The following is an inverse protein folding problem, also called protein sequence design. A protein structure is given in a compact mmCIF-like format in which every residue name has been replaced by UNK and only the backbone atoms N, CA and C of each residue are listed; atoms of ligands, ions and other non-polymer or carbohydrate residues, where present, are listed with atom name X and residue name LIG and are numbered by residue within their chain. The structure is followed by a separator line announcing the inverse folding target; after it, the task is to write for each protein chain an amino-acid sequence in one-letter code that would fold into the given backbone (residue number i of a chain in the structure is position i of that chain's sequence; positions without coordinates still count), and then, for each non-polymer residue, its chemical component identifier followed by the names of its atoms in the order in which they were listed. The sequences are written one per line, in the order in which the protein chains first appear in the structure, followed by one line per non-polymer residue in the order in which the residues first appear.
data_IF_288151346044
#
_entry.id   IF_288151346044
#
_cell.length_a   1.000
_cell.length_b   1.000
_cell.length_c   1.000
_cell.angle_alpha   90.00
_cell.angle_beta   90.00
_cell.angle_gamma   90.00
#
_symmetry.space_group_name_H-M   'P 1'
#
loop_
_entity.id
_entity.type
_entity.pdbx_description
1 polymer ?
#
# COMPACT_ATOMS: atom_id res chain seq x y z
N UNK A 1 3.09 10.67 -16.40
CA UNK A 1 2.13 10.81 -15.17
C UNK A 1 2.40 9.53 -14.29
N UNK A 2 3.01 9.44 -13.00
CA UNK A 2 3.53 8.80 -12.38
C UNK A 2 2.01 7.47 -11.79
N UNK A 3 2.22 6.42 -11.26
CA UNK A 3 1.05 5.41 -10.78
C UNK A 3 0.18 6.06 -9.67
N UNK A 4 0.41 6.75 -8.90
CA UNK A 4 -0.10 7.07 -7.55
C UNK A 4 -1.09 8.81 -8.38
N UNK A 5 -0.40 9.60 -9.36
CA UNK A 5 -1.10 10.57 -9.81
C UNK A 5 -2.47 9.48 -10.97
N UNK A 6 -2.12 8.54 -11.68
CA UNK A 6 -3.24 8.01 -12.18
C UNK A 6 -4.45 7.33 -11.25
N UNK A 7 -4.12 7.25 -9.88
CA UNK A 7 -5.11 6.32 -8.83
C UNK A 7 -5.81 7.86 -8.83
N UNK A 8 -5.08 8.45 -8.27
CA UNK A 8 -5.28 10.09 -6.89
C UNK A 8 -6.84 10.57 -9.00
N UNK A 9 -6.71 10.71 -9.70
CA UNK A 9 -7.17 11.12 -11.04
C UNK A 9 -8.40 10.06 -10.97
N UNK A 10 -8.27 8.49 -11.25
CA UNK A 10 -9.04 7.82 -11.42
C UNK A 10 -10.38 8.09 -10.20
N UNK A 11 -9.83 7.80 -8.91
CA UNK A 11 -10.92 8.26 -7.60
C UNK A 11 -11.17 9.48 -7.37
N UNK A 12 -10.61 10.33 -8.02
CA UNK A 12 -11.66 11.74 -8.18
C UNK A 12 -12.46 11.73 -9.10
N UNK A 13 -12.18 11.09 -10.67
CA UNK A 13 -13.19 10.58 -11.42
C UNK A 13 -14.61 10.13 -10.57
N UNK A 14 -14.26 8.65 -10.37
CA UNK A 14 -15.20 7.54 -9.71
C UNK A 14 -15.66 8.71 -8.84
N UNK A 15 -15.03 9.49 -8.15
CA UNK A 15 -16.53 9.84 -6.95
C UNK A 15 -17.34 11.03 -7.93
N UNK A 16 -17.23 11.58 -8.87
CA UNK A 16 -17.38 12.33 -9.77
C UNK A 16 -18.49 11.66 -10.98
N UNK A 17 -18.68 10.51 -11.67
CA UNK A 17 -19.24 9.86 -12.26
C UNK A 17 -19.68 8.41 -12.19
N UNK A 18 -18.92 7.95 -10.75
CA UNK A 18 -19.36 6.42 -10.57
C UNK A 18 -18.37 5.49 -11.29
N UNK A 19 -17.92 6.25 -12.38
CA UNK A 19 -16.58 5.24 -13.47
C UNK A 19 -15.05 5.10 -13.01
N UNK A 20 -14.71 4.36 -12.97
CA UNK A 20 -13.23 3.99 -12.90
C UNK A 20 -12.21 3.67 -14.38
N UNK A 21 -11.78 4.78 -14.69
CA UNK A 21 -10.72 4.98 -15.69
C UNK A 21 -9.64 3.90 -16.10
N UNK A 22 -8.96 3.30 -14.60
CA UNK A 22 -8.18 2.43 -14.04
C UNK A 22 -8.94 1.34 -14.97
N UNK A 23 -10.32 0.53 -14.15
CA UNK A 23 -10.41 -0.46 -14.64
C UNK A 23 -11.44 -0.67 -16.03
N UNK A 24 -11.78 0.61 -16.59
CA UNK A 24 -11.76 0.45 -18.05
C UNK A 24 -10.43 0.04 -18.86
N UNK A 25 -9.38 0.60 -18.60
CA UNK A 25 -7.98 0.04 -18.88
C UNK A 25 -7.53 -1.14 -17.93
N UNK A 26 -8.14 -1.80 -17.29
CA UNK A 26 -8.05 -3.00 -17.01
C UNK A 26 -6.98 -3.31 -15.67
N UNK A 27 -6.86 -2.31 -15.30
CA UNK A 27 -5.97 -2.06 -14.10
C UNK A 27 -6.82 -2.11 -13.10
N UNK A 28 -6.82 -2.95 -12.17
CA UNK A 28 -7.68 -2.99 -10.92
C UNK A 28 -6.03 -3.51 -9.75
N UNK A 29 -6.04 -2.19 -8.41
CA UNK A 29 -5.52 -2.87 -7.22
C UNK A 29 -6.09 -3.20 -6.00
N UNK A 30 -7.62 -3.42 -5.73
CA UNK A 30 -8.48 -3.44 -4.64
C UNK A 30 -7.76 -4.33 -3.84
N UNK A 31 -7.23 -5.87 -4.70
CA UNK A 31 -7.25 -7.09 -3.89
C UNK A 31 -5.51 -7.25 -4.45
N UNK A 32 -4.46 -5.96 -5.05
CA UNK A 32 -3.19 -5.86 -4.99
C UNK A 32 -2.47 -5.58 -3.44
N UNK A 33 -1.75 -6.75 -3.50
CA UNK A 33 -0.55 -6.19 -2.05
C UNK A 33 0.97 -6.17 -2.43
N UNK A 34 1.52 -5.02 -1.91
CA UNK A 34 3.10 -4.67 -2.09
C UNK A 34 3.56 -4.46 -0.91
N UNK A 35 4.89 -4.58 -1.75
CA UNK A 35 6.13 -4.57 -0.25
C UNK A 35 6.43 -2.79 -0.24
N UNK A 36 6.91 -2.21 1.20
CA UNK A 36 7.06 -1.24 1.26
C UNK A 36 8.08 -1.07 0.05
N UNK A 37 9.24 -1.27 -0.29
CA UNK A 37 9.75 -1.25 -1.58
C UNK A 37 9.53 -1.11 -2.94
N UNK A 38 8.11 -1.43 -3.31
CA UNK A 38 7.64 -1.94 -4.33
C UNK A 38 6.73 0.09 -4.27
N UNK A 39 5.57 -0.27 -3.39
CA UNK A 39 4.99 1.02 -2.99
C UNK A 39 6.35 2.45 -3.09
N UNK A 40 6.87 1.85 -2.34
CA UNK A 40 8.27 3.69 -2.55
C UNK A 40 8.54 3.86 -3.82
N UNK A 41 8.49 2.80 -5.17
CA UNK A 41 8.74 2.89 -6.29
C UNK A 41 7.82 3.38 -6.80
N UNK A 42 6.65 3.02 -6.23
CA UNK A 42 5.03 3.69 -6.69
C UNK A 42 5.14 5.03 -7.04
N UNK A 43 5.55 5.46 -5.57
CA UNK A 43 5.53 6.72 -5.12
C UNK A 43 6.32 7.74 -4.90
N UNK A 44 7.78 7.30 -5.48
CA UNK A 44 8.80 8.15 -5.24
C UNK A 44 9.58 8.29 -3.87
N UNK A 45 9.74 7.26 -3.35
CA UNK A 45 9.70 7.55 -1.66
C UNK A 45 10.65 5.90 -1.87
N UNK A 46 11.66 5.88 -0.37
CA UNK A 46 12.25 4.74 -0.07
C UNK A 46 11.68 3.80 0.18
N UNK A 47 11.64 2.75 0.76
CA UNK A 47 10.74 1.33 1.66
C UNK A 47 10.90 1.72 2.52
N UNK A 48 12.45 2.41 3.08
CA UNK A 48 11.97 3.22 4.74
C UNK A 48 11.20 4.02 4.96
N UNK A 49 11.02 5.03 4.33
CA UNK A 49 9.92 6.17 4.55
C UNK A 49 8.49 5.69 4.28
N UNK A 50 8.39 4.62 3.41
CA UNK A 50 6.93 4.06 3.50
C UNK A 50 6.58 3.22 4.58
N UNK A 51 7.51 2.40 5.68
CA UNK A 51 7.52 2.00 6.51
C UNK A 51 7.25 2.50 7.68
N UNK A 52 7.46 3.79 7.59
CA UNK A 52 7.76 4.74 8.84
C UNK A 52 6.11 5.29 8.73
N UNK A 53 5.86 5.61 7.41
CA UNK A 53 4.30 6.05 7.33
C UNK A 53 3.00 5.15 7.99
N UNK A 54 3.26 3.72 7.45
CA UNK A 54 2.94 3.13 8.31
C UNK A 54 2.76 2.80 9.73
N UNK A 55 3.52 2.75 10.22
CA UNK A 55 3.56 2.73 11.64
C UNK A 55 3.12 4.67 12.20
N UNK A 56 3.28 5.16 11.55
CA UNK A 56 2.77 6.76 12.21
C UNK A 56 0.86 6.52 11.95
N UNK A 57 0.81 6.22 10.48
CA UNK A 57 -0.50 5.78 10.72
C UNK A 57 -1.00 4.09 11.66
N UNK A 58 -0.41 3.68 12.60
CA UNK A 58 -1.04 3.23 13.78
C UNK A 58 -0.91 1.37 12.76
N UNK A 59 -0.37 1.01 11.36
CA UNK A 59 -0.67 0.06 10.97
C UNK A 59 0.04 -1.16 11.18
N UNK A 60 1.45 -0.91 11.12
CA UNK A 60 2.63 -1.65 12.04
C UNK A 60 3.56 -1.03 13.25
N UNK A 61 3.94 -1.84 13.42
CA UNK A 61 5.48 -1.84 14.60
C UNK A 61 6.41 -2.33 14.26
N UNK A 62 7.51 -2.23 14.63
CA UNK A 62 8.65 -2.91 14.56
C UNK A 62 8.85 -3.61 15.82
N UNK A 63 9.14 -5.05 16.20
CA UNK A 63 9.12 -5.57 17.66
C UNK A 63 10.67 -5.53 17.78
N UNK A 64 11.36 -6.22 18.96
CA UNK A 64 12.04 -5.97 19.73
C UNK A 64 13.32 -6.76 18.54
N UNK A 65 13.10 -7.65 17.93
CA UNK A 65 13.98 -8.15 17.02
C UNK A 65 14.08 -7.23 15.55
N UNK A 66 13.51 -6.14 15.64
CA UNK A 66 14.09 -5.42 14.59
C UNK A 66 12.57 -5.72 13.50
N UNK A 67 11.90 -6.73 13.44
CA UNK A 67 10.75 -7.46 12.40
C UNK A 67 9.87 -6.38 12.43
N UNK A 68 9.49 -5.85 11.08
CA UNK A 68 7.47 -5.40 10.93
C UNK A 68 6.43 -6.44 11.41
N UNK A 69 5.41 -6.07 12.12
CA UNK A 69 4.47 -6.81 12.50
C UNK A 69 3.66 -5.78 12.04
N UNK A 70 2.01 -6.44 11.83
CA UNK A 70 1.11 -5.54 11.71
C UNK A 70 0.28 -5.42 12.90
N UNK A 71 -0.46 -4.07 13.25
CA UNK A 71 -1.02 -3.50 14.80
C UNK A 71 -2.91 -4.67 14.24
N UNK A 72 -3.12 -4.97 15.27
CA UNK A 72 -4.61 -5.41 14.74
C UNK A 72 -5.38 -4.94 13.39
N UNK A 73 -5.65 -3.26 13.66
CA UNK A 73 -6.03 -2.61 12.51
C UNK A 73 -5.29 -2.77 11.07
N UNK A 74 -3.94 -3.12 10.81
CA UNK A 74 -3.43 -3.15 9.60
C UNK A 74 -3.48 -4.48 9.15
N UNK A 75 -4.00 -5.66 9.84
CA UNK A 75 -4.07 -7.04 9.37
C UNK A 75 -5.18 -7.20 8.18
N UNK A 76 -5.99 -6.34 8.06
CA UNK A 76 -6.98 -6.07 6.97
C UNK A 76 -6.59 -5.60 6.21
N UNK A 77 -5.45 -4.97 5.89
CA UNK A 77 -4.99 -4.21 4.93
C UNK A 77 -3.66 -4.50 4.18
N UNK A 78 -2.95 -5.96 5.21
CA UNK A 78 -1.47 -6.50 4.95
C UNK A 78 -2.02 -7.96 4.35
N UNK A 79 -0.95 -8.90 3.72
CA UNK A 79 -0.62 -9.91 4.01
C UNK A 79 0.74 -10.15 4.52
N UNK A 80 0.53 -11.28 5.51
CA UNK A 80 1.81 -11.54 6.16
C UNK A 80 2.11 -12.58 5.10
N UNK A 81 3.68 -12.40 4.66
CA UNK A 81 4.59 -13.67 3.87
C UNK A 81 5.88 -14.14 5.05
N UNK A 82 5.62 -15.31 4.98
CA UNK A 82 6.88 -16.23 5.69
C UNK A 82 7.36 -16.97 5.51
N UNK A 83 7.89 -17.39 4.03
CA UNK A 83 8.83 -18.39 3.61
C UNK A 83 10.41 -18.51 4.13
N UNK A 84 11.18 -17.23 4.31
CA UNK A 84 11.95 -17.35 4.22
C UNK A 84 12.50 -16.29 5.11
N UNK A 85 11.81 -15.08 5.09
CA UNK A 85 11.96 -13.64 5.99
C UNK A 85 10.51 -13.16 6.05
N UNK A 86 10.13 -13.08 7.25
CA UNK A 86 9.12 -12.24 7.44
C UNK A 86 9.02 -10.93 6.73
N UNK A 87 8.00 -10.88 5.96
CA UNK A 87 7.69 -9.76 4.98
C UNK A 87 5.95 -9.13 5.16
N UNK A 88 5.60 -7.79 5.30
CA UNK A 88 4.73 -7.04 4.99
C UNK A 88 4.33 -6.82 3.67
N UNK A 89 2.92 -7.38 3.11
CA UNK A 89 2.83 -6.61 1.89
C UNK A 89 1.51 -5.46 2.01
N UNK A 90 1.44 -4.99 1.82
CA UNK A 90 -0.04 -3.84 2.14
C UNK A 90 -0.17 -3.34 0.55
N UNK A 91 -1.98 -3.16 0.87
CA UNK A 91 -2.13 -2.23 0.00
C UNK A 91 -2.06 -1.16 -0.52
N UNK A 92 -2.05 -0.93 -2.03
CA UNK A 92 -1.27 0.89 -2.14
C UNK A 92 -2.08 2.13 -1.92
N UNK A 93 -3.60 1.86 -1.69
CA UNK A 93 -4.45 3.04 -0.94
C UNK A 93 -4.61 3.20 0.15
N UNK A 94 -3.74 2.55 1.45
CA UNK A 94 -3.18 2.97 2.97
C UNK A 94 -2.31 3.55 2.50
N UNK A 95 -1.30 3.97 1.35
CA UNK A 95 -0.30 4.92 1.36
C UNK A 95 -0.98 6.35 1.05
N UNK A 96 -1.94 6.07 0.10
CA UNK A 96 -2.80 7.41 -0.51
C UNK A 96 -3.47 8.04 0.95
#
# INVERSE_FOLDING_TARGET
MNLIGQIELDTLHKNQTDESLLEKLGKNFENSYFLPTELGKMTGMSGAEINLILEKKGLQFRDENGIWRPISSGKEFCLEIGNKFHQLKWQIFIIL
#
